data_IF_855966942736
#
_entry.id   IF_855966942736
#
_cell.length_a   1.000
_cell.length_b   1.000
_cell.length_c   1.000
_cell.angle_alpha   90.00
_cell.angle_beta   90.00
_cell.angle_gamma   90.00
#
_symmetry.space_group_name_H-M   'P 1'
#
loop_
_entity.id
_entity.type
_entity.pdbx_description
1 polymer ?
#
# COMPACT_ATOMS: atom_id res chain seq x y z
N UNK A 1 5.71 15.00 37.29
CA UNK A 1 5.67 13.85 35.66
C UNK A 1 5.30 14.54 34.59
N UNK A 2 4.49 15.50 34.90
CA UNK A 2 4.47 15.82 33.33
C UNK A 2 5.51 17.14 32.90
N UNK A 3 6.65 17.53 33.88
CA UNK A 3 7.74 18.25 33.15
C UNK A 3 8.63 17.08 32.91
N UNK A 4 8.45 15.89 32.63
CA UNK A 4 9.45 14.96 32.16
C UNK A 4 9.01 15.20 30.60
N UNK A 5 7.52 15.36 30.04
CA UNK A 5 7.57 15.79 28.75
C UNK A 5 7.73 16.54 28.33
N UNK A 6 8.02 18.05 28.77
CA UNK A 6 8.51 19.22 27.96
C UNK A 6 9.58 19.06 26.90
N UNK A 7 10.89 18.31 27.24
CA UNK A 7 11.79 18.73 26.21
C UNK A 7 11.56 17.44 24.85
N UNK A 8 11.07 16.31 25.15
CA UNK A 8 10.24 15.91 24.11
C UNK A 8 8.76 17.03 22.96
N UNK A 9 8.08 18.05 24.13
CA UNK A 9 7.09 18.42 23.42
C UNK A 9 8.20 19.97 23.01
N UNK A 10 9.41 20.34 23.32
CA UNK A 10 10.19 21.20 22.55
C UNK A 10 10.98 20.41 21.71
N UNK A 11 11.46 19.30 21.05
CA UNK A 11 12.09 18.60 20.44
C UNK A 11 10.96 18.59 19.29
N UNK A 12 9.67 18.05 19.18
CA UNK A 12 8.90 17.81 18.23
C UNK A 12 8.20 19.18 17.89
N UNK A 13 8.82 20.10 18.52
CA UNK A 13 7.98 21.55 18.02
C UNK A 13 9.27 22.21 17.47
N UNK A 14 10.72 22.33 17.78
CA UNK A 14 11.71 22.73 17.20
C UNK A 14 11.98 21.88 15.73
N UNK A 15 11.99 20.83 16.03
CA UNK A 15 11.57 19.65 14.52
C UNK A 15 11.15 20.39 13.83
N UNK A 16 9.90 20.60 13.95
CA UNK A 16 8.56 21.01 13.00
C UNK A 16 8.74 22.82 12.47
N UNK A 17 9.15 23.26 13.20
CA UNK A 17 9.36 24.51 13.07
C UNK A 17 10.98 25.12 12.45
N UNK A 18 11.97 23.96 12.22
CA UNK A 18 12.70 24.11 11.48
C UNK A 18 12.71 24.05 9.99
N UNK A 19 11.68 21.98 10.12
CA UNK A 19 11.29 21.83 8.46
C UNK A 19 10.51 23.26 7.73
N UNK A 20 9.34 23.70 9.13
CA UNK A 20 8.45 24.55 8.26
C UNK A 20 9.47 25.95 7.61
N UNK A 21 10.47 25.95 8.57
CA UNK A 21 11.33 27.56 8.21
C UNK A 21 12.38 27.02 7.18
N UNK A 22 12.80 25.66 6.92
CA UNK A 22 13.28 25.83 5.62
C UNK A 22 12.39 25.65 4.15
N UNK A 23 11.23 24.85 4.35
CA UNK A 23 10.62 25.25 3.50
C UNK A 23 9.83 26.44 2.73
N UNK A 24 9.66 27.56 3.90
CA UNK A 24 9.09 28.80 4.04
C UNK A 24 10.66 29.48 3.11
N UNK A 25 12.01 29.53 3.81
CA UNK A 25 13.01 30.47 3.37
C UNK A 25 12.83 29.96 2.18
N UNK A 26 13.46 28.42 1.36
CA UNK A 26 13.24 27.91 0.38
C UNK A 26 12.08 28.59 -0.34
N UNK A 27 10.77 29.44 0.04
CA UNK A 27 9.90 29.07 -1.24
C UNK A 27 9.83 31.13 -1.11
N UNK A 28 10.60 31.61 -0.05
CA UNK A 28 11.22 32.89 0.02
C UNK A 28 12.02 33.38 -0.83
N UNK A 29 13.24 32.62 -1.05
CA UNK A 29 14.11 32.91 -1.59
C UNK A 29 14.51 32.11 -2.89
N UNK A 30 13.69 31.32 -3.08
CA UNK A 30 14.01 30.46 -4.42
C UNK A 30 13.39 31.79 -5.51
N UNK A 31 13.59 31.30 -6.49
CA UNK A 31 13.50 32.10 -8.13
C UNK A 31 12.18 31.76 -8.46
N UNK A 32 11.55 32.83 -8.46
CA UNK A 32 10.12 32.52 -9.05
C UNK A 32 9.63 33.03 -10.59
N UNK A 33 9.65 31.75 -11.04
CA UNK A 33 9.65 31.80 -12.94
C UNK A 33 8.55 30.65 -13.39
N UNK A 34 7.32 30.84 -12.82
CA UNK A 34 6.51 29.64 -13.42
C UNK A 34 6.30 29.81 -14.43
N UNK A 35 6.33 28.50 -15.12
CA UNK A 35 6.17 28.12 -17.03
C UNK A 35 4.81 27.09 -16.81
N UNK A 36 4.59 26.90 -18.32
CA UNK A 36 3.67 26.17 -18.23
C UNK A 36 3.84 24.74 -18.14
N UNK A 37 4.82 24.48 -18.64
CA UNK A 37 6.04 23.12 -18.96
C UNK A 37 6.69 22.67 -17.42
N UNK A 38 6.66 24.00 -16.64
CA UNK A 38 7.10 23.36 -15.37
C UNK A 38 6.10 23.05 -14.32
N UNK A 39 4.81 23.52 -14.60
CA UNK A 39 3.80 23.16 -13.76
C UNK A 39 2.98 21.88 -14.34
N UNK A 40 3.07 21.92 -15.60
CA UNK A 40 2.20 20.61 -16.11
C UNK A 40 2.81 19.25 -15.46
N UNK A 41 2.15 18.29 -15.41
CA UNK A 41 2.36 17.31 -14.87
C UNK A 41 3.41 16.45 -15.63
N UNK A 42 3.93 15.79 -15.23
CA UNK A 42 5.14 15.06 -15.94
C UNK A 42 4.38 13.92 -16.75
N UNK A 43 4.44 13.68 -18.10
CA UNK A 43 4.27 12.67 -18.92
C UNK A 43 5.17 12.13 -19.77
N UNK A 44 6.24 12.31 -20.01
CA UNK A 44 7.66 12.33 -20.85
C UNK A 44 7.43 12.70 -22.43
N UNK A 45 6.50 13.85 -22.25
CA UNK A 45 6.76 14.50 -23.41
C UNK A 45 5.54 14.74 -24.36
N UNK A 46 4.48 13.66 -23.27
CA UNK A 46 3.25 13.71 -24.12
C UNK A 46 2.36 14.73 -22.95
N UNK A 47 1.33 15.67 -23.85
CA UNK A 47 0.21 15.70 -22.88
C UNK A 47 -0.96 15.13 -22.25
N UNK A 48 -0.99 15.15 -20.73
CA UNK A 48 -2.08 14.50 -20.12
C UNK A 48 -3.42 14.13 -20.76
N UNK A 49 -3.63 13.37 -20.99
CA UNK A 49 -5.14 13.01 -21.97
C UNK A 49 -5.85 11.95 -20.64
N UNK A 50 -7.19 12.34 -21.13
CA UNK A 50 -8.22 11.60 -20.11
C UNK A 50 -8.33 11.89 -18.46
N UNK A 51 -9.08 11.18 -17.99
CA UNK A 51 -9.32 11.69 -16.26
C UNK A 51 -8.57 10.99 -15.45
N UNK A 52 -7.85 11.23 -14.42
CA UNK A 52 -7.06 10.74 -13.07
C UNK A 52 -8.04 9.91 -12.38
N UNK A 53 -9.06 9.89 -12.73
CA UNK A 53 -10.19 9.33 -11.91
C UNK A 53 -9.83 7.08 -12.33
N UNK A 54 -9.20 6.56 -12.32
CA UNK A 54 -8.65 5.38 -12.11
C UNK A 54 -9.28 4.67 -11.05
N UNK A 55 -9.79 3.13 -11.52
CA UNK A 55 -10.36 1.86 -10.36
C UNK A 55 -9.13 2.08 -9.05
N UNK A 56 -8.88 2.18 -8.10
CA UNK A 56 -7.83 2.21 -7.09
C UNK A 56 -8.25 1.22 -7.24
N UNK A 57 -7.20 -0.50 -6.84
CA UNK A 57 -7.37 -1.57 -6.76
C UNK A 57 -7.66 -1.72 -5.27
N UNK A 58 -8.67 -2.57 -4.98
CA UNK A 58 -9.11 -3.01 -3.63
C UNK A 58 -8.13 -3.42 -2.57
N UNK A 59 -6.99 -3.82 -2.94
CA UNK A 59 -5.59 -4.61 -2.95
C UNK A 59 -5.31 -3.58 -1.99
N UNK A 60 -5.17 -2.21 -2.12
CA UNK A 60 -4.73 -1.29 -0.88
C UNK A 60 -5.41 -1.22 0.18
N UNK A 61 -6.87 -1.38 0.18
CA UNK A 61 -8.02 -1.23 1.06
C UNK A 61 -7.44 -2.37 2.40
N UNK A 62 -7.61 -3.63 1.21
CA UNK A 62 -7.13 -5.06 2.66
C UNK A 62 -5.74 -4.81 3.19
N UNK A 63 -5.04 -4.46 2.44
CA UNK A 63 -3.74 -3.90 3.21
C UNK A 63 -3.88 -2.98 4.59
N UNK A 64 -4.85 -2.07 4.36
CA UNK A 64 -4.95 -0.80 5.08
C UNK A 64 -5.80 -1.61 6.46
N UNK A 65 -6.70 -2.28 6.13
CA UNK A 65 -7.79 -3.05 7.05
C UNK A 65 -7.03 -3.64 7.77
N UNK A 66 -6.03 -4.90 6.99
CA UNK A 66 -4.73 -5.65 8.17
C UNK A 66 -4.00 -5.41 8.90
N UNK A 67 -3.35 -3.98 8.69
CA UNK A 67 -2.90 -3.11 9.55
C UNK A 67 -3.47 -2.80 10.61
N UNK A 68 -4.80 -2.31 10.38
CA UNK A 68 -5.61 -1.78 11.35
C UNK A 68 -5.74 -2.83 13.00
N UNK A 69 -6.65 -4.05 11.95
CA UNK A 69 -6.47 -5.18 13.16
C UNK A 69 -5.40 -5.70 13.82
N UNK A 70 -4.32 -5.54 12.82
CA UNK A 70 -2.97 -5.85 13.84
C UNK A 70 -2.13 -4.49 14.59
N UNK A 71 -2.39 -3.73 14.28
CA UNK A 71 -2.33 -2.57 15.13
C UNK A 71 -3.42 -2.41 17.14
N UNK A 72 -4.36 -2.71 16.53
CA UNK A 72 -5.18 -2.71 17.23
C UNK A 72 -5.04 -4.47 18.52
N UNK A 73 -4.29 -5.49 17.26
CA UNK A 73 -4.13 -6.93 18.19
C UNK A 73 -2.69 -6.03 19.12
N UNK A 74 -2.09 -5.17 18.75
CA UNK A 74 -0.27 -4.63 19.22
C UNK A 74 -0.86 -4.15 20.40
N UNK A 75 -2.02 -3.04 20.61
CA UNK A 75 -2.63 -2.40 21.58
C UNK A 75 -2.34 -3.46 22.64
N UNK A 76 -2.97 -4.84 22.74
CA UNK A 76 -3.65 -5.70 23.90
C UNK A 76 -2.41 -6.26 24.29
N UNK A 77 -1.14 -6.65 23.19
CA UNK A 77 0.22 -6.83 23.65
C UNK A 77 0.67 -5.97 24.65
N UNK A 78 0.43 -4.66 24.52
CA UNK A 78 1.02 -3.90 25.51
C UNK A 78 1.08 -3.56 26.94
N UNK A 79 -0.42 -3.78 27.54
CA UNK A 79 -0.39 -3.84 28.57
C UNK A 79 -0.03 -5.64 29.91
N UNK A 80 -0.29 -6.16 28.57
CA UNK A 80 0.13 -7.63 29.11
C UNK A 80 1.70 -7.47 29.51
N UNK A 81 2.17 -7.02 28.42
CA UNK A 81 3.85 -6.97 28.33
C UNK A 81 4.34 -6.62 29.35
N UNK A 82 4.20 -4.90 29.68
CA UNK A 82 3.92 -4.18 30.81
C UNK A 82 4.34 -5.12 31.90
N UNK A 83 2.85 -5.42 32.55
CA UNK A 83 2.07 -6.01 33.92
C UNK A 83 3.32 -7.07 33.96
N UNK A 84 3.81 -8.29 32.90
CA UNK A 84 4.22 -9.87 33.16
C UNK A 84 5.17 -9.94 34.00
N UNK A 85 6.11 -9.26 33.97
CA UNK A 85 7.43 -9.08 35.21
C UNK A 85 6.52 -8.84 36.65
N UNK A 86 5.72 -7.84 36.60
CA UNK A 86 5.42 -7.65 38.02
C UNK A 86 4.26 -8.28 38.39
N UNK A 87 4.05 -9.03 37.79
CA UNK A 87 3.14 -10.28 37.82
C UNK A 87 3.90 -11.32 39.57
N UNK A 88 2.58 -11.83 39.99
CA UNK A 88 2.71 -12.92 40.86
C UNK A 88 3.57 -14.30 40.16
N UNK A 89 3.98 -15.24 40.98
CA UNK A 89 5.50 -16.18 39.79
C UNK A 89 4.12 -17.16 39.89
N UNK A 90 3.27 -17.19 40.68
CA UNK A 90 2.20 -18.69 40.33
C UNK A 90 1.24 -18.10 39.37
N UNK A 91 0.92 -17.17 38.97
CA UNK A 91 0.21 -16.89 37.86
C UNK A 91 1.30 -16.37 36.40
N UNK A 92 2.28 -16.04 36.47
CA UNK A 92 2.75 -15.50 34.91
C UNK A 92 3.34 -16.83 34.41
N UNK A 93 2.97 -17.88 35.09
CA UNK A 93 2.82 -19.39 33.70
C UNK A 93 1.54 -19.22 33.01
N UNK A 94 0.64 -19.21 33.46
CA UNK A 94 -0.80 -18.90 33.22
C UNK A 94 -1.27 -18.00 31.88
N UNK A 95 -0.92 -16.63 32.68
CA UNK A 95 -0.40 -15.58 31.74
C UNK A 95 0.26 -15.59 30.49
N UNK A 96 1.46 -16.30 30.59
CA UNK A 96 2.22 -16.84 29.59
C UNK A 96 1.21 -17.40 28.33
N UNK A 97 0.54 -18.61 28.92
CA UNK A 97 0.13 -19.45 28.07
C UNK A 97 -1.43 -18.60 27.54
N UNK A 98 -1.98 -18.29 27.95
CA UNK A 98 -3.58 -17.36 27.72
C UNK A 98 -2.98 -16.37 26.79
N UNK A 99 -1.59 -15.47 27.06
CA UNK A 99 -1.39 -14.60 25.80
C UNK A 99 -0.79 -15.49 24.67
N UNK A 100 -0.18 -16.70 24.87
CA UNK A 100 0.34 -17.28 23.82
C UNK A 100 -0.11 -18.20 22.89
N UNK A 101 -1.80 -18.37 23.63
CA UNK A 101 -3.64 -18.87 22.93
C UNK A 101 -3.61 -17.79 22.05
N UNK A 102 -3.94 -15.94 22.90
CA UNK A 102 -4.39 -15.25 22.38
C UNK A 102 -3.50 -14.75 20.57
N UNK A 103 -2.53 -14.98 20.90
CA UNK A 103 -1.57 -14.71 19.77
C UNK A 103 -1.44 -16.34 18.79
N UNK A 104 -1.82 -17.03 19.01
CA UNK A 104 -2.29 -18.19 18.11
C UNK A 104 -3.41 -18.43 17.23
N UNK A 105 -4.56 -17.28 18.16
CA UNK A 105 -5.81 -17.50 17.25
C UNK A 105 -5.83 -16.35 16.17
N UNK A 106 -5.04 -15.08 16.67
CA UNK A 106 -4.68 -14.23 15.62
C UNK A 106 -4.07 -14.46 14.66
N UNK A 107 -3.24 -15.58 14.76
CA UNK A 107 -2.11 -16.01 13.39
C UNK A 107 -3.03 -16.48 12.76
N UNK A 108 -4.30 -17.89 13.34
CA UNK A 108 -5.04 -18.15 11.83
C UNK A 108 -5.45 -17.48 11.23
N UNK A 109 -6.05 -16.11 11.70
CA UNK A 109 -6.73 -15.25 11.30
C UNK A 109 -5.63 -14.96 10.06
N UNK A 110 -4.78 -14.44 10.21
CA UNK A 110 -3.55 -13.94 9.73
C UNK A 110 -2.93 -14.33 8.71
N UNK A 111 -2.54 -16.03 8.94
CA UNK A 111 -2.68 -17.18 7.89
C UNK A 111 -3.41 -16.79 7.05
N UNK A 112 -5.09 -17.23 6.89
CA UNK A 112 -5.80 -17.10 6.80
C UNK A 112 -6.18 -16.06 5.44
N UNK A 113 -5.48 -15.20 5.78
CA UNK A 113 -5.62 -14.04 4.87
C UNK A 113 -4.38 -14.20 3.62
N UNK A 114 -3.58 -14.48 4.34
CA UNK A 114 -2.04 -14.63 3.38
C UNK A 114 -2.78 -16.02 2.72
N UNK A 115 -3.14 -16.85 2.88
CA UNK A 115 -3.62 -18.08 1.92
C UNK A 115 -4.68 -17.78 0.89
N UNK A 116 -5.21 -16.83 0.91
CA UNK A 116 -6.55 -16.27 0.44
C UNK A 116 -5.70 -15.50 -1.37
N UNK A 117 -4.37 -15.31 -1.23
CA UNK A 117 -3.64 -14.46 -2.19
C UNK A 117 -4.09 -13.52 -2.56
N UNK A 118 -4.88 -12.48 -1.64
CA UNK A 118 -5.83 -11.15 -1.66
C UNK A 118 -4.21 -9.89 -1.52
N UNK A 119 -3.03 -10.29 -0.83
CA UNK A 119 -2.38 -9.56 -1.00
C UNK A 119 -1.39 -10.14 -2.08
N UNK A 120 -1.31 -10.89 -2.97
CA UNK A 120 -0.56 -10.69 -4.50
C UNK A 120 -1.15 -9.61 -5.57
N UNK A 121 0.11 -9.41 -5.70
CA UNK A 121 0.27 -8.34 -6.98
C UNK A 121 0.51 -8.58 -7.95
N UNK A 122 -0.79 -9.35 -8.44
CA UNK A 122 -0.90 -9.67 -10.20
C UNK A 122 -0.66 -8.52 -10.94
N UNK A 123 1.08 -8.45 -11.04
CA UNK A 123 1.27 -7.84 -12.83
C UNK A 123 0.46 -7.90 -14.27
N UNK A 124 -0.94 -8.40 -13.81
CA UNK A 124 -1.50 -9.40 -15.21
C UNK A 124 -2.58 -8.15 -15.84
N UNK A 125 -3.07 -7.12 -15.37
CA UNK A 125 -3.81 -6.51 -16.75
C UNK A 125 -2.65 -5.95 -17.70
N UNK A 126 -1.67 -5.79 -17.73
CA UNK A 126 -1.07 -5.70 -18.86
C UNK A 126 -0.82 -6.63 -19.87
N UNK A 127 -0.89 -7.94 -19.38
CA UNK A 127 -0.52 -9.40 -20.21
C UNK A 127 -1.90 -9.71 -20.80
N UNK A 128 -3.10 -9.22 -20.85
CA UNK A 128 -4.40 -9.67 -21.85
C UNK A 128 -4.76 -9.00 -23.09
N UNK A 129 -4.24 -8.08 -23.35
CA UNK A 129 -5.04 -7.09 -24.74
C UNK A 129 -4.07 -7.90 -26.06
N UNK A 130 -3.02 -8.41 -25.66
CA UNK A 130 -2.15 -9.13 -26.78
C UNK A 130 -3.42 -10.30 -26.94
N UNK A 131 -3.47 -11.61 -26.26
CA UNK A 131 -4.23 -12.57 -26.62
C UNK A 131 -5.58 -11.92 -27.38
N UNK A 132 -6.01 -11.22 -27.05
CA UNK A 132 -7.79 -10.89 -27.60
C UNK A 132 -7.79 -10.55 -28.67
N UNK A 133 -6.44 -9.63 -29.09
CA UNK A 133 -5.62 -8.52 -30.58
C UNK A 133 -5.42 -9.95 -31.13
N UNK A 134 -4.67 -10.73 -31.03
CA UNK A 134 -4.32 -11.62 -31.67
C UNK A 134 -4.98 -12.85 -31.99
N UNK A 135 -6.02 -13.27 -31.25
CA UNK A 135 -7.30 -14.20 -31.56
C UNK A 135 -8.55 -13.47 -32.74
N UNK A 136 -8.36 -12.24 -32.18
CA UNK A 136 -9.79 -11.14 -33.43
C UNK A 136 -8.17 -11.22 -34.54
N UNK A 137 -7.11 -10.84 -34.81
CA UNK A 137 -6.40 -11.25 -35.78
C UNK A 137 -6.52 -12.24 -37.01
N UNK A 138 -6.22 -13.28 -35.79
CA UNK A 138 -6.26 -14.78 -36.59
C UNK A 138 -7.42 -14.97 -37.24
N UNK A 139 -8.48 -14.91 -36.38
CA UNK A 139 -9.88 -14.99 -36.97
C UNK A 139 -9.90 -14.71 -37.95
N UNK A 140 -9.47 -13.45 -38.58
CA UNK A 140 -9.89 -12.22 -39.83
C UNK A 140 -9.29 -12.84 -40.32
N UNK A 141 -8.00 -13.78 -40.03
CA UNK A 141 -6.95 -14.08 -41.58
C UNK A 141 -7.52 -15.26 -42.04
N UNK A 142 -8.49 -16.40 -40.94
CA UNK A 142 -8.57 -17.35 -41.46
C UNK A 142 -10.03 -17.82 -42.68
N UNK A 143 -10.68 -16.68 -42.64
CA UNK A 143 -11.66 -16.71 -44.55
C UNK A 143 -10.86 -16.31 -45.51
N UNK A 144 -9.67 -15.39 -45.41
CA UNK A 144 -8.44 -15.19 -46.29
C UNK A 144 -7.95 -16.45 -47.37
N UNK A 145 -7.46 -17.16 -46.43
CA UNK A 145 -6.57 -18.61 -46.70
C UNK A 145 -7.67 -19.54 -47.17
N UNK A 146 -9.21 -19.62 -47.09
CA UNK A 146 -10.22 -19.80 -47.76
C UNK A 146 -10.75 -19.64 -49.10
N UNK A 147 -10.19 -18.66 -49.31
CA UNK A 147 -10.71 -17.84 -50.53
C UNK A 147 -9.67 -18.25 -52.03
N UNK A 148 -8.20 -18.61 -51.57
CA UNK A 148 -7.02 -18.82 -51.97
C UNK A 148 -6.88 -20.35 -52.77
N UNK A 149 -7.88 -21.46 -51.44
CA UNK A 149 -7.14 -22.68 -51.63
C UNK A 149 -8.28 -23.31 -52.35
N UNK A 150 -8.87 -22.31 -53.31
CA UNK A 150 -10.40 -22.64 -54.33
C UNK A 150 -10.32 -22.40 -55.46
N UNK A 151 -9.18 -21.85 -55.77
CA UNK A 151 -8.90 -21.06 -57.64
C UNK A 151 -8.50 -22.80 -58.52
N UNK A 152 -9.34 -23.23 -59.59
CA UNK A 152 -8.84 -24.51 -59.91
C UNK A 152 -8.28 -23.56 -61.35
N UNK A 153 -7.12 -24.48 -61.56
CA UNK A 153 -6.23 -24.02 -62.59
C UNK A 153 -7.28 -24.07 -64.43
#
# INVERSE_FOLDING_TARGET
MLNSYIPVLVLAVLAGALALGMVALSFLLGPKRPDYRKVAPYECGVTPVGSARERFPVKFFLVAMLFIIFDVETIFLYPWAVTFKDAPKAVQAFNLVEMGVFIAILFVGYFYMLGTRALEWEESERAQPRRVVLKAVAEKLEPASREEAVLPH
#
